data_IF_552108687118
#
_entry.id   IF_552108687118
#
_cell.length_a   1.000
_cell.length_b   1.000
_cell.length_c   1.000
_cell.angle_alpha   90.00
_cell.angle_beta   90.00
_cell.angle_gamma   90.00
#
_symmetry.space_group_name_H-M   'P 1'
#
loop_
_entity.id
_entity.type
_entity.pdbx_description
1 polymer ?
#
# COMPACT_ATOMS: atom_id res chain seq x y z
N UNK A 1 -2.82 27.47 19.09
CA UNK A 1 -3.20 26.01 19.45
C UNK A 1 -3.73 25.19 18.23
N UNK A 2 -4.82 25.71 18.17
CA UNK A 2 -5.77 24.88 16.81
C UNK A 2 -5.70 25.23 15.86
N UNK A 3 -5.61 26.16 15.16
CA UNK A 3 -4.85 26.96 14.21
C UNK A 3 -4.17 26.66 13.43
N UNK A 4 -2.66 26.31 14.63
CA UNK A 4 -1.53 26.08 14.39
C UNK A 4 -1.23 24.57 14.04
N UNK A 5 -2.63 23.60 14.60
CA UNK A 5 -2.60 22.06 14.19
C UNK A 5 -2.93 22.02 12.30
N UNK A 6 -4.62 22.69 12.24
CA UNK A 6 -5.00 22.73 11.08
C UNK A 6 -4.17 23.06 10.05
N UNK A 7 -3.15 24.25 10.36
CA UNK A 7 -1.93 24.82 9.43
C UNK A 7 -1.31 23.76 9.25
N UNK A 8 -0.20 22.80 9.82
CA UNK A 8 0.55 21.83 10.33
C UNK A 8 0.45 20.56 9.31
N UNK A 9 -1.48 20.37 9.05
CA UNK A 9 -1.71 19.62 8.87
C UNK A 9 -2.53 19.61 6.96
N UNK A 10 -2.61 20.72 7.34
CA UNK A 10 -2.82 21.42 5.53
C UNK A 10 -1.50 21.55 4.62
N UNK A 11 -0.44 21.26 5.79
CA UNK A 11 1.07 22.15 4.94
C UNK A 11 1.57 20.49 4.81
N UNK A 12 0.89 19.65 5.29
CA UNK A 12 1.84 18.09 5.55
C UNK A 12 0.59 17.56 4.24
N UNK A 13 -0.29 17.76 4.07
CA UNK A 13 -1.10 17.44 3.36
C UNK A 13 -0.70 18.01 1.96
N UNK A 14 -0.47 19.56 1.49
CA UNK A 14 -0.34 20.46 0.46
C UNK A 14 1.17 19.85 0.17
N UNK A 15 2.23 19.51 1.25
CA UNK A 15 3.96 18.83 0.46
C UNK A 15 3.51 17.15 0.27
N UNK A 16 2.39 16.29 0.41
CA UNK A 16 2.66 15.13 -0.29
C UNK A 16 1.85 15.22 -1.36
N UNK A 17 1.33 16.41 -1.47
CA UNK A 17 0.48 16.33 -3.17
C UNK A 17 1.64 17.00 -4.67
N UNK A 18 3.00 17.62 -3.72
CA UNK A 18 3.50 18.51 -4.35
C UNK A 18 4.73 17.14 -4.72
N UNK A 19 4.50 16.13 -3.83
CA UNK A 19 6.02 14.89 -4.15
C UNK A 19 5.76 14.50 -5.24
N UNK A 20 6.88 14.13 -5.97
CA UNK A 20 6.79 13.04 -7.55
C UNK A 20 6.33 12.38 -7.41
N UNK A 21 5.77 11.56 -8.15
CA UNK A 21 5.41 9.51 -8.28
C UNK A 21 6.82 9.28 -7.65
N UNK A 22 7.83 9.10 -8.18
CA UNK A 22 9.33 8.46 -7.49
C UNK A 22 9.14 8.80 -6.26
N UNK A 23 8.85 9.78 -5.60
CA UNK A 23 9.23 10.19 -4.28
C UNK A 23 8.43 9.94 -3.24
N UNK A 24 6.32 9.57 -4.07
CA UNK A 24 5.53 8.80 -3.21
C UNK A 24 6.21 7.09 -3.17
N UNK A 25 6.78 6.47 -4.02
CA UNK A 25 7.05 5.30 -4.23
C UNK A 25 8.56 5.07 -3.18
N UNK A 26 9.66 5.98 -2.99
CA UNK A 26 10.18 5.76 -2.52
C UNK A 26 9.63 5.99 -0.57
N UNK A 27 9.08 7.05 -0.45
CA UNK A 27 7.93 7.33 0.72
C UNK A 27 7.81 6.02 1.36
N UNK A 28 6.94 5.23 0.32
CA UNK A 28 6.10 3.84 0.13
C UNK A 28 7.32 3.26 0.73
N UNK A 29 8.13 2.54 0.06
CA UNK A 29 9.13 1.47 0.24
C UNK A 29 9.89 1.63 1.75
N UNK A 30 10.32 2.68 2.34
CA UNK A 30 10.65 2.95 3.30
C UNK A 30 10.03 2.74 4.44
N UNK A 31 8.91 3.11 4.54
CA UNK A 31 7.88 2.94 5.25
C UNK A 31 7.15 1.74 5.61
N UNK A 32 7.96 0.73 4.56
CA UNK A 32 7.28 -0.90 4.92
C UNK A 32 8.15 -1.83 4.44
N UNK A 33 9.35 -1.20 4.19
CA UNK A 33 10.95 -2.74 4.10
C UNK A 33 12.02 -2.24 4.17
N UNK A 34 12.64 -3.24 4.96
CA UNK A 34 14.12 -3.32 5.11
C UNK A 34 14.53 -3.24 3.80
N UNK A 35 15.86 -2.53 3.66
CA UNK A 35 17.03 -2.63 2.38
C UNK A 35 16.97 -3.76 1.81
N UNK A 36 17.53 -5.04 2.75
CA UNK A 36 17.28 -6.15 1.51
C UNK A 36 16.06 -6.88 1.67
N UNK A 37 15.13 -6.12 1.97
CA UNK A 37 13.51 -7.02 1.90
C UNK A 37 13.14 -7.10 0.16
N UNK A 38 12.76 -8.59 -0.43
CA UNK A 38 12.30 -8.58 -1.44
C UNK A 38 10.93 -7.66 -1.80
N UNK A 39 10.84 -7.14 -2.76
CA UNK A 39 9.35 -6.41 -3.11
C UNK A 39 8.49 -6.95 -3.78
N UNK A 40 7.54 -7.66 -3.73
CA UNK A 40 6.66 -8.10 -4.92
C UNK A 40 5.95 -7.00 -5.28
N UNK A 41 6.02 -6.74 -6.82
CA UNK A 41 4.74 -5.88 -7.35
C UNK A 41 4.50 -6.96 -9.13
N UNK A 42 3.45 -5.69 -9.54
CA UNK A 42 3.15 -6.02 -11.19
C UNK A 42 2.34 -5.08 -11.33
N UNK A 43 3.13 -4.88 -12.85
CA UNK A 43 2.66 -3.34 -13.77
C UNK A 43 1.97 -4.00 -14.90
N UNK A 44 1.82 -5.54 -15.15
CA UNK A 44 1.12 -5.92 -15.92
C UNK A 44 -0.36 -6.44 -15.54
N UNK A 45 -1.37 -6.38 -16.79
CA UNK A 45 -1.89 -6.31 -16.80
C UNK A 45 -2.94 -7.14 -18.12
N UNK A 46 -3.96 -8.31 -17.89
CA UNK A 46 -4.61 -8.50 -18.78
C UNK A 46 -6.56 -8.51 -18.22
N UNK A 47 -6.84 -8.22 -19.27
CA UNK A 47 -8.91 -8.41 -18.81
C UNK A 47 -9.07 -9.84 -18.64
N UNK A 48 -9.89 -9.74 -17.72
CA UNK A 48 -10.48 -10.95 -17.42
C UNK A 48 -11.99 -11.00 -16.76
N UNK A 49 -13.24 -11.69 -17.04
CA UNK A 49 -14.38 -11.02 -16.72
C UNK A 49 -15.11 -9.64 -16.78
N UNK A 50 -14.53 -8.58 -17.89
CA UNK A 50 -14.35 -7.12 -17.79
C UNK A 50 -14.26 -6.49 -17.00
N UNK A 51 -13.19 -7.36 -16.05
CA UNK A 51 -11.94 -6.35 -15.69
C UNK A 51 -10.59 -6.88 -15.70
N UNK A 52 -9.33 -5.55 -15.42
CA UNK A 52 -8.47 -5.76 -15.30
C UNK A 52 -7.61 -5.91 -14.34
N UNK A 53 -6.72 -7.35 -14.35
CA UNK A 53 -6.45 -8.13 -13.70
C UNK A 53 -4.85 -8.08 -13.31
N UNK A 54 -4.29 -8.36 -12.44
CA UNK A 54 -2.37 -8.61 -12.24
C UNK A 54 -2.31 -9.46 -12.90
N UNK A 55 -1.65 -9.00 -13.74
CA UNK A 55 -0.49 -10.69 -14.55
C UNK A 55 0.31 -10.74 -13.72
N UNK A 56 1.67 -10.85 -14.50
CA UNK A 56 3.36 -11.52 -13.72
C UNK A 56 3.91 -10.84 -13.29
N UNK A 57 4.16 -10.99 -11.96
CA UNK A 57 4.49 -10.01 -10.90
C UNK A 57 5.94 -10.56 -10.93
N UNK A 58 7.04 -9.63 -10.62
CA UNK A 58 8.72 -9.18 -10.51
C UNK A 58 8.24 -9.67 -8.76
N UNK A 59 9.86 -10.32 -8.67
CA UNK A 59 9.68 -10.10 -7.05
C UNK A 59 10.94 -10.59 -6.82
N UNK A 60 11.94 -10.47 -7.17
CA UNK A 60 13.25 -10.44 -7.34
C UNK A 60 14.42 -9.49 -6.63
N UNK A 61 13.86 -8.06 -6.81
CA UNK A 61 14.51 -6.97 -6.29
C UNK A 61 14.30 -6.38 -5.06
N UNK A 62 15.44 -6.01 -4.15
CA UNK A 62 15.63 -5.40 -2.79
C UNK A 62 14.86 -3.99 -2.87
N UNK A 63 13.96 -3.73 -1.94
CA UNK A 63 13.87 -2.33 -1.61
C UNK A 63 14.82 -1.51 -1.86
N UNK A 64 16.45 -1.62 -1.59
CA UNK A 64 17.14 -0.73 -2.11
C UNK A 64 17.59 -0.61 -3.15
N UNK A 65 17.51 -1.80 -4.34
CA UNK A 65 17.73 -1.84 -5.40
C UNK A 65 16.79 -0.82 -6.10
N UNK A 66 15.47 -1.04 -5.63
CA UNK A 66 14.32 -0.25 -6.19
C UNK A 66 13.74 1.43 -6.22
N UNK A 67 14.50 1.61 -4.44
CA UNK A 67 14.98 3.11 -3.87
C UNK A 67 15.94 3.40 -4.71
N UNK A 68 17.08 2.86 -5.40
CA UNK A 68 18.12 3.87 -5.64
C UNK A 68 17.80 3.77 -7.36
N UNK A 69 16.54 2.59 -8.04
CA UNK A 69 16.14 3.05 -9.34
C UNK A 69 15.65 4.05 -9.48
N UNK A 70 14.51 4.36 -8.29
CA UNK A 70 13.85 5.60 -8.55
C UNK A 70 14.53 6.80 -8.34
N UNK A 71 15.73 7.12 -7.20
CA UNK A 71 16.18 7.76 -7.30
C UNK A 71 17.06 8.61 -8.90
N UNK A 72 17.63 7.61 -9.60
CA UNK A 72 18.02 7.85 -10.40
C UNK A 72 17.21 7.75 -11.96
N UNK A 73 15.81 7.54 -11.84
CA UNK A 73 15.11 7.27 -13.45
C UNK A 73 14.77 8.42 -14.06
N UNK A 74 14.77 9.66 -13.08
CA UNK A 74 14.58 11.55 -13.91
C UNK A 74 13.42 11.81 -14.22
N UNK A 75 12.65 10.56 -12.96
CA UNK A 75 11.03 10.77 -12.80
C UNK A 75 10.30 10.07 -13.71
N UNK A 76 11.06 9.18 -14.50
CA UNK A 76 10.13 7.91 -15.58
C UNK A 76 10.67 6.59 -14.29
N UNK A 77 9.18 6.84 -13.92
CA UNK A 77 9.21 5.22 -12.98
C UNK A 77 9.32 4.17 -13.85
N UNK A 78 8.65 4.01 -14.93
CA UNK A 78 8.79 3.03 -16.06
C UNK A 78 9.61 2.43 -16.33
N UNK A 79 11.24 3.16 -15.96
CA UNK A 79 12.55 2.73 -16.24
C UNK A 79 12.56 1.36 -14.65
N UNK A 80 11.92 1.97 -13.88
CA UNK A 80 12.46 0.85 -12.92
C UNK A 80 11.31 -0.32 -12.58
N UNK A 81 9.54 0.18 -12.80
CA UNK A 81 9.01 -1.28 -12.41
C UNK A 81 8.49 -1.86 -13.81
N UNK A 82 9.10 -0.92 -15.32
CA UNK A 82 8.51 -1.41 -16.47
C UNK A 82 7.54 -0.54 -16.16
N UNK A 83 6.43 -0.82 -18.25
CA UNK A 83 5.48 -0.07 -18.71
C UNK A 83 4.29 -1.15 -17.44
N UNK A 84 3.33 -0.09 -17.61
CA UNK A 84 2.16 -0.43 -16.58
C UNK A 84 0.84 0.20 -17.97
N UNK A 85 -0.07 -0.42 -17.46
CA UNK A 85 -1.21 0.51 -18.36
C UNK A 85 -2.22 1.50 -17.44
N UNK A 86 -2.64 2.27 -18.14
CA UNK A 86 -2.68 3.48 -17.44
C UNK A 86 -3.90 3.37 -16.78
N UNK A 87 -5.23 2.86 -16.91
CA UNK A 87 -6.06 1.79 -16.52
C UNK A 87 -6.09 1.36 -15.38
N UNK A 88 -5.29 0.35 -15.34
CA UNK A 88 -5.14 -0.74 -14.25
C UNK A 88 -4.36 0.21 -13.23
N UNK A 89 -3.27 1.00 -13.64
CA UNK A 89 -2.03 1.14 -12.66
C UNK A 89 -1.03 -0.38 -12.08
N UNK A 90 -0.47 -0.13 -11.14
CA UNK A 90 0.26 -1.22 -10.77
C UNK A 90 -0.05 -1.63 -9.08
N UNK A 91 0.02 -3.01 -9.13
CA UNK A 91 -0.10 -3.35 -7.50
C UNK A 91 1.19 -3.73 -6.67
N UNK A 92 1.65 -3.15 -5.92
CA UNK A 92 2.68 -3.01 -4.92
C UNK A 92 2.92 -4.33 -3.57
N UNK A 93 3.32 -5.13 -3.38
CA UNK A 93 3.06 -5.89 -1.91
C UNK A 93 3.22 -5.10 -0.82
N UNK A 94 2.96 -5.15 0.19
CA UNK A 94 3.17 -4.16 1.78
C UNK A 94 3.83 -5.29 2.65
N UNK A 95 4.08 -6.69 2.22
CA UNK A 95 5.02 -7.58 2.83
C UNK A 95 6.23 -8.62 2.07
N UNK A 96 7.30 -8.62 2.94
CA UNK A 96 8.29 -8.42 2.00
C UNK A 96 8.30 -10.57 1.82
N UNK A 97 8.75 -10.78 0.65
CA UNK A 97 8.66 -11.90 -0.06
C UNK A 97 10.15 -12.98 0.24
N UNK A 98 10.31 -13.84 0.13
CA UNK A 98 11.22 -14.57 -0.51
C UNK A 98 12.54 -14.94 -1.97
N UNK A 99 11.64 -14.01 -2.58
CA UNK A 99 12.33 -13.97 -4.13
C UNK A 99 12.31 -14.78 -4.95
N UNK A 100 11.00 -15.90 -4.59
CA UNK A 100 10.78 -16.88 -5.23
C UNK A 100 9.64 -17.28 -6.01
N UNK A 101 8.57 -15.86 -5.51
CA UNK A 101 7.44 -15.97 -6.11
C UNK A 101 6.44 -14.76 -5.33
N UNK A 102 5.28 -14.70 -5.65
CA UNK A 102 3.99 -13.63 -5.35
C UNK A 102 2.99 -13.78 -4.34
N UNK A 103 3.04 -15.44 -4.40
CA UNK A 103 1.80 -16.21 -3.57
C UNK A 103 1.71 -16.00 -1.92
N UNK A 104 0.99 -15.94 -1.09
CA UNK A 104 1.10 -16.15 0.40
C UNK A 104 2.13 -16.86 0.87
N UNK A 105 2.68 -18.30 0.48
CA UNK A 105 3.76 -19.04 0.99
C UNK A 105 5.14 -18.13 0.77
N UNK A 106 5.40 -17.35 -0.12
CA UNK A 106 6.39 -16.46 -0.19
C UNK A 106 6.87 -15.17 0.58
N UNK A 107 5.59 -15.04 1.11
CA UNK A 107 5.64 -14.16 2.44
C UNK A 107 6.68 -14.43 3.15
N UNK A 108 7.98 -13.93 3.47
CA UNK A 108 8.57 -14.17 4.57
C UNK A 108 9.00 -13.26 6.22
N UNK A 109 7.82 -12.62 6.45
CA UNK A 109 7.47 -11.56 7.38
C UNK A 109 6.10 -10.74 7.68
N UNK A 110 5.30 -11.07 8.34
CA UNK A 110 4.12 -11.28 8.37
C UNK A 110 3.49 -9.42 9.23
N UNK A 111 3.99 -8.27 8.43
CA UNK A 111 4.67 -6.84 9.14
C UNK A 111 2.95 -6.42 9.36
N UNK A 112 2.55 -6.17 7.96
CA UNK A 112 1.20 -5.04 7.77
C UNK A 112 0.33 -6.01 7.35
N UNK A 113 -1.10 -5.47 7.22
CA UNK A 113 -2.25 -5.50 6.85
C UNK A 113 -2.70 -4.59 6.50
N UNK A 114 -3.95 -5.08 5.10
CA UNK A 114 -4.37 -3.75 4.45
C UNK A 114 -5.91 -3.35 4.54
N UNK A 115 -6.62 -2.55 5.33
CA UNK A 115 -7.47 -2.08 5.28
C UNK A 115 -7.51 -1.29 3.47
N UNK A 116 -8.35 -2.10 3.09
CA UNK A 116 -9.63 -1.10 1.99
C UNK A 116 -10.62 -1.01 1.95
N UNK A 117 -10.63 0.72 2.03
CA UNK A 117 -12.05 0.83 2.52
C UNK A 117 -13.07 0.98 0.94
N UNK A 118 -14.27 -0.15 1.27
CA UNK A 118 -15.16 -0.19 0.07
C UNK A 118 -16.22 0.51 -0.23
N UNK A 119 -16.51 2.05 -0.68
CA UNK A 119 -17.87 2.26 -1.22
C UNK A 119 -17.33 3.68 -0.10
N UNK A 120 -18.13 5.23 -0.61
CA UNK A 120 -19.09 6.02 0.22
C UNK A 120 -17.74 6.84 0.13
N UNK A 121 -17.67 8.18 0.73
CA UNK A 121 -16.90 9.05 0.00
C UNK A 121 -15.36 8.95 0.61
N UNK A 122 -14.59 9.23 -0.46
CA UNK A 122 -13.19 9.26 0.01
C UNK A 122 -12.88 9.74 1.46
N UNK A 123 -13.18 11.15 1.35
CA UNK A 123 -13.02 12.54 2.88
C UNK A 123 -13.67 11.14 4.51
N UNK A 124 -14.89 10.51 4.19
CA UNK A 124 -15.33 9.91 5.08
C UNK A 124 -14.66 8.89 5.38
N UNK A 125 -14.26 7.88 4.45
CA UNK A 125 -13.39 6.60 4.88
C UNK A 125 -12.14 7.40 5.44
N UNK A 126 -11.38 7.99 5.02
CA UNK A 126 -9.93 8.58 5.67
C UNK A 126 -10.02 9.22 7.13
N UNK A 127 -11.73 10.47 7.28
CA UNK A 127 -11.52 10.45 8.88
C UNK A 127 -12.08 9.69 9.72
N UNK A 128 -12.73 8.06 9.53
CA UNK A 128 -13.18 7.11 10.41
C UNK A 128 -11.43 6.61 10.27
N UNK A 129 -10.47 5.87 9.66
CA UNK A 129 -9.16 5.90 9.96
C UNK A 129 -8.29 6.33 10.17
N UNK A 130 -8.54 7.92 10.15
CA UNK A 130 -7.74 8.25 11.30
C UNK A 130 -8.20 8.70 12.88
N UNK A 131 -9.39 8.58 12.66
CA UNK A 131 -10.30 8.55 14.43
C UNK A 131 -10.08 6.97 15.19
N UNK A 132 -9.94 5.97 14.33
CA UNK A 132 -9.55 4.44 15.05
C UNK A 132 -8.06 4.70 15.63
N UNK A 133 -7.01 5.79 15.52
CA UNK A 133 -5.68 5.59 15.68
C UNK A 133 -4.86 4.33 15.72
N UNK A 134 -5.62 3.95 14.18
CA UNK A 134 -4.23 2.42 13.69
C UNK A 134 -2.86 2.94 14.33
N UNK A 135 -2.38 1.86 13.81
CA UNK A 135 -0.72 2.43 13.74
C UNK A 135 -0.19 1.88 12.19
N UNK A 136 -1.16 2.87 11.26
CA UNK A 136 -1.06 3.66 9.78
C UNK A 136 0.47 3.26 9.48
N UNK A 137 1.20 2.61 8.32
CA UNK A 137 2.51 2.76 8.32
C UNK A 137 2.38 3.62 6.66
N UNK A 138 1.62 3.57 5.93
CA UNK A 138 1.47 3.97 4.50
C UNK A 138 -0.21 4.32 4.53
N UNK A 139 -0.77 5.48 4.27
CA UNK A 139 -2.62 5.48 3.55
C UNK A 139 -1.92 6.05 1.84
N UNK A 140 -2.40 5.05 1.09
CA UNK A 140 -2.68 5.25 -0.40
C UNK A 140 -3.87 5.25 -1.06
N UNK A 141 -4.34 6.70 -2.02
CA UNK A 141 -5.37 6.73 -2.36
C UNK A 141 -5.34 6.02 -4.19
N UNK A 142 -6.05 5.00 -3.79
CA UNK A 142 -6.00 4.00 -5.23
C UNK A 142 -6.49 5.19 -7.12
N UNK A 143 -6.73 6.19 -7.16
CA UNK A 143 -6.75 7.00 -7.81
C UNK A 143 -8.09 6.87 -8.50
N UNK A 144 -8.80 6.63 -7.47
CA UNK A 144 -10.91 7.18 -7.99
C UNK A 144 -11.52 7.00 -6.47
N UNK A 145 -11.72 5.54 -5.80
CA UNK A 145 -12.74 5.03 -5.11
C UNK A 145 -12.24 4.78 -3.50
N UNK A 146 -11.48 4.42 -3.22
CA UNK A 146 -10.81 3.72 -2.12
C UNK A 146 -9.65 4.58 -1.61
N UNK A 147 -9.26 4.36 -0.31
CA UNK A 147 -8.54 4.71 0.64
C UNK A 147 -7.93 3.27 0.97
N UNK A 148 -6.45 2.89 0.91
CA UNK A 148 -5.99 1.97 1.61
C UNK A 148 -5.25 2.39 2.58
N UNK A 149 -5.61 1.66 3.81
CA UNK A 149 -4.39 1.92 4.88
C UNK A 149 -3.97 0.78 5.06
N UNK A 150 -2.09 0.71 5.04
CA UNK A 150 -1.42 -0.29 5.00
C UNK A 150 -0.89 -0.10 6.73
N UNK A 151 -1.77 -1.47 7.62
CA UNK A 151 -1.71 -1.34 8.80
C UNK A 151 -0.44 -2.15 9.49
N UNK A 152 0.19 -1.80 10.42
CA UNK A 152 0.94 -2.47 11.71
C UNK A 152 0.46 -3.85 12.14
N UNK A 153 0.51 -4.67 11.87
CA UNK A 153 0.33 -5.78 12.55
C UNK A 153 1.10 -6.60 13.16
N UNK A 154 2.36 -7.22 12.77
CA UNK A 154 3.28 -8.05 13.13
C UNK A 154 3.22 -9.17 13.68
N UNK A 155 2.82 -10.35 12.96
CA UNK A 155 2.52 -11.45 13.34
C UNK A 155 3.59 -12.32 13.23
N UNK A 156 3.85 -13.92 13.56
CA UNK A 156 4.60 -14.21 13.90
C UNK A 156 5.07 -15.73 12.88
N UNK A 157 3.52 -15.48 12.32
CA UNK A 157 2.98 -16.77 11.22
C UNK A 157 1.69 -16.61 10.78
N UNK A 158 1.47 -17.24 9.23
CA UNK A 158 0.53 -17.30 8.53
C UNK A 158 -1.34 -16.97 9.96
N UNK A 159 -1.17 -17.87 10.47
CA UNK A 159 -1.99 -18.38 11.45
C UNK A 159 -2.29 -17.59 12.27
N UNK A 160 -1.40 -16.41 13.14
CA UNK A 160 -1.59 -15.10 14.11
C UNK A 160 -1.88 -14.46 12.56
N UNK A 161 -0.88 -13.97 11.87
CA UNK A 161 -2.12 -13.03 10.74
C UNK A 161 -3.24 -12.74 10.70
N UNK A 162 -3.86 -14.20 9.87
CA UNK A 162 -5.01 -14.25 9.94
C UNK A 162 -6.03 -13.78 11.32
N UNK A 163 -5.93 -14.09 12.15
CA UNK A 163 -6.65 -14.00 14.05
C UNK A 163 -6.08 -12.55 14.03
N UNK A 164 -5.08 -11.80 13.61
CA UNK A 164 -4.50 -10.14 13.63
C UNK A 164 -6.16 -9.16 12.53
N UNK A 165 -6.19 -9.90 11.43
CA UNK A 165 -6.58 -9.44 10.27
C UNK A 165 -7.96 -9.45 10.76
N UNK A 166 -8.85 -10.47 11.25
CA UNK A 166 -9.88 -10.90 11.06
C UNK A 166 -10.17 -9.90 12.34
N UNK A 167 -9.41 -9.95 13.51
CA UNK A 167 -9.97 -8.63 14.75
C UNK A 167 -9.48 -7.16 14.17
N UNK A 168 -8.89 -6.79 13.30
CA UNK A 168 -8.87 -5.42 12.80
C UNK A 168 -9.77 -5.08 11.47
N UNK A 169 -10.14 -6.17 10.91
CA UNK A 169 -11.27 -6.00 10.14
C UNK A 169 -12.35 -6.23 10.83
N UNK A 170 -12.94 -6.79 11.73
CA UNK A 170 -14.33 -6.68 12.93
C UNK A 170 -14.16 -4.96 13.45
N UNK A 171 -12.87 -4.63 14.19
CA UNK A 171 -12.84 -3.25 14.59
C UNK A 171 -13.27 -2.12 13.38
N UNK A 172 -13.06 -2.34 11.97
CA UNK A 172 -13.40 -1.16 11.38
C UNK A 172 -14.79 -1.56 10.99
N UNK A 173 -15.22 -2.74 11.06
CA UNK A 173 -17.05 -2.27 10.83
C UNK A 173 -17.19 -1.75 11.76
N UNK A 174 -17.16 -1.89 13.38
CA UNK A 174 -17.87 -1.32 14.48
C UNK A 174 -17.67 -0.04 14.53
N UNK A 175 -16.56 0.54 13.48
CA UNK A 175 -16.33 1.38 13.59
C UNK A 175 -17.25 2.17 12.22
N UNK A 176 -17.77 1.55 11.15
CA UNK A 176 -18.78 2.14 10.25
C UNK A 176 -17.59 1.67 9.36
N UNK A 177 -16.88 0.91 9.08
CA UNK A 177 -15.97 1.38 7.80
C UNK A 177 -16.30 0.10 7.31
N UNK A 178 -16.75 -0.20 6.15
CA UNK A 178 -16.82 -1.04 5.05
C UNK A 178 -15.71 -1.56 4.43
N UNK A 179 -15.05 -2.36 5.09
CA UNK A 179 -13.85 -3.09 4.60
C UNK A 179 -14.08 -4.39 3.58
N UNK A 180 -13.01 -4.28 2.11
CA UNK A 180 -13.21 -5.46 1.75
C UNK A 180 -12.59 -6.76 2.49
N UNK A 181 -12.74 -7.51 2.30
CA UNK A 181 -12.32 -8.76 2.96
C UNK A 181 -11.74 -9.85 2.09
N UNK A 182 -11.88 -9.79 0.77
CA UNK A 182 -11.41 -10.81 -0.14
C UNK A 182 -10.13 -10.76 -0.74
N UNK A 183 -9.65 -9.23 0.26
CA UNK A 183 -7.49 -9.32 -0.42
C UNK A 183 -6.78 -9.77 0.30
#
# INVERSE_FOLDING_TARGET
AWDDEINAHAEKAQQQSEMSPADQLICYLHALFDPEDKVGYVTDAYEANGRLVPGRGAYDRTARELVEGLKNCGGDIGKVFGDWNEEAGGWIRFNPLDGQGVKNDNVTDYRFALVEADGGEIGAQREIIENMELPVAALVYSGGKSVHAIVRIEAADMKEYRERVDYLYDACKDCGLMVDTQN
#
